data_IF_791538994923
#
_entry.id   IF_791538994923
#
_cell.length_a   1.000
_cell.length_b   1.000
_cell.length_c   1.000
_cell.angle_alpha   90.00
_cell.angle_beta   90.00
_cell.angle_gamma   90.00
#
_symmetry.space_group_name_H-M   'P 1'
#
loop_
_entity.id
_entity.type
_entity.pdbx_description
1 polymer ?
#
# COMPACT_ATOMS: atom_id res chain seq x y z
N UNK A 1 8.43 -1.29 5.74
CA UNK A 1 6.94 -0.14 6.09
C UNK A 1 7.93 1.01 6.64
N UNK A 2 8.73 0.98 7.44
CA UNK A 2 9.35 1.92 8.33
C UNK A 2 10.46 3.01 7.37
N UNK A 3 11.32 1.81 7.22
CA UNK A 3 12.41 2.29 6.03
C UNK A 3 11.46 2.87 4.36
N UNK A 4 10.13 2.32 4.05
CA UNK A 4 9.64 2.95 2.77
C UNK A 4 9.09 4.49 3.13
N UNK A 5 8.63 4.48 3.89
CA UNK A 5 8.17 5.82 4.70
C UNK A 5 9.06 6.92 4.75
N UNK A 6 10.21 6.60 5.36
CA UNK A 6 11.55 7.39 5.32
C UNK A 6 12.08 7.72 3.83
N UNK A 7 12.46 6.25 3.25
CA UNK A 7 12.38 6.83 1.46
C UNK A 7 11.88 7.72 1.08
N UNK A 8 10.19 7.40 1.13
CA UNK A 8 9.09 8.17 0.58
C UNK A 8 9.53 9.97 0.71
N UNK A 9 9.90 10.27 2.20
CA UNK A 9 10.10 11.69 2.47
C UNK A 9 11.84 12.13 2.02
N UNK A 10 12.41 11.22 2.08
CA UNK A 10 13.36 11.62 2.02
C UNK A 10 13.86 11.89 -0.04
N UNK A 11 12.85 11.21 -0.60
CA UNK A 11 12.58 11.18 -2.02
C UNK A 11 11.84 12.67 -2.45
N UNK A 12 10.79 12.86 -1.88
CA UNK A 12 9.69 13.81 -2.13
C UNK A 12 9.68 14.96 -1.41
N UNK A 13 10.39 14.97 -0.11
CA UNK A 13 10.56 16.70 0.41
C UNK A 13 11.32 17.90 -0.84
N UNK A 14 10.34 18.22 -1.01
CA UNK A 14 10.93 19.50 -2.22
C UNK A 14 10.33 20.79 -1.54
N UNK A 15 11.06 21.93 -1.48
CA UNK A 15 10.98 23.26 -1.35
C UNK A 15 9.45 23.70 -2.05
N UNK A 16 9.60 23.35 -2.92
CA UNK A 16 7.89 24.02 -3.52
C UNK A 16 6.74 23.03 -2.94
N UNK A 17 6.87 22.12 -2.38
CA UNK A 17 5.80 21.29 -1.71
C UNK A 17 5.65 21.44 -0.23
N UNK A 18 3.97 21.54 -0.07
CA UNK A 18 3.63 21.89 1.45
C UNK A 18 4.13 20.32 2.09
N UNK A 19 4.14 20.77 3.31
CA UNK A 19 4.10 19.29 4.47
C UNK A 19 3.34 18.95 4.52
N UNK A 20 1.65 19.64 4.13
CA UNK A 20 0.04 18.74 3.96
C UNK A 20 0.38 18.02 3.19
N UNK A 21 0.54 18.65 1.77
CA UNK A 21 0.83 17.88 0.75
C UNK A 21 1.48 16.52 0.79
N UNK A 22 2.50 16.69 1.46
CA UNK A 22 3.25 15.88 1.17
C UNK A 22 3.17 14.67 2.03
N UNK A 23 2.29 15.12 3.47
CA UNK A 23 1.83 13.87 4.20
C UNK A 23 0.32 13.17 3.67
N UNK A 24 -0.62 14.07 3.29
CA UNK A 24 -1.44 13.52 2.23
C UNK A 24 -0.59 12.39 1.48
N UNK A 25 0.05 13.01 0.36
CA UNK A 25 0.48 12.02 -0.82
C UNK A 25 1.48 10.78 0.07
N UNK A 26 2.12 10.65 0.99
CA UNK A 26 2.52 9.73 1.58
C UNK A 26 1.44 8.75 2.19
N UNK A 27 0.33 9.43 2.90
CA UNK A 27 -1.09 8.30 3.53
C UNK A 27 -1.53 7.72 2.12
N UNK A 28 -1.70 8.55 0.91
CA UNK A 28 -2.09 7.95 -0.44
C UNK A 28 -1.30 6.53 -1.20
N UNK A 29 -0.02 6.71 -0.90
CA UNK A 29 1.34 5.70 -0.84
C UNK A 29 1.29 4.79 -0.53
N UNK A 30 0.91 4.63 1.09
CA UNK A 30 0.58 3.87 2.38
C UNK A 30 -0.60 2.77 2.22
N UNK A 31 -1.68 3.32 1.47
CA UNK A 31 -3.02 2.88 0.85
C UNK A 31 -3.34 2.04 -0.08
N UNK A 32 -1.72 2.44 -1.08
CA UNK A 32 -2.21 1.53 -2.27
C UNK A 32 -0.99 0.33 -2.06
N UNK A 33 -0.08 0.17 -0.67
CA UNK A 33 0.66 -0.83 -0.28
C UNK A 33 -0.40 -1.79 -0.18
N UNK A 34 -1.20 -1.01 0.48
CA UNK A 34 -2.35 -2.14 1.57
C UNK A 34 -3.50 -2.70 1.03
N UNK A 35 -3.99 -2.10 -0.28
CA UNK A 35 -4.80 -2.28 -1.03
C UNK A 35 -4.19 -3.87 -1.79
N UNK A 36 -3.35 -3.35 -2.58
CA UNK A 36 -2.12 -4.07 -3.21
C UNK A 36 -2.27 -5.61 -2.41
N UNK A 37 -1.77 -5.68 -1.00
CA UNK A 37 -1.68 -6.63 -0.74
C UNK A 37 -3.05 -7.47 0.11
N UNK A 38 -3.80 -6.62 0.84
CA UNK A 38 -5.11 -7.45 0.90
C UNK A 38 -6.08 -8.12 -0.27
N UNK A 39 -5.73 -7.37 -1.64
CA UNK A 39 -6.29 -7.74 -2.85
C UNK A 39 -5.96 -9.41 -2.93
N UNK A 40 -4.68 -9.73 -2.88
CA UNK A 40 -3.86 -10.89 -2.84
C UNK A 40 -4.10 -11.80 -1.96
N UNK A 41 -4.41 -11.33 -0.87
CA UNK A 41 -4.62 -11.78 0.08
C UNK A 41 -6.14 -12.64 -0.40
N UNK A 42 -7.03 -11.68 -0.70
CA UNK A 42 -9.08 -11.93 -0.77
C UNK A 42 -8.33 -13.22 -2.10
N UNK A 43 -7.79 -12.89 -3.31
CA UNK A 43 -7.97 -13.58 -4.13
C UNK A 43 -7.20 -15.20 -3.97
N UNK A 44 -6.22 -15.48 -2.51
CA UNK A 44 -5.65 -16.65 -2.32
C UNK A 44 -6.81 -17.31 -1.19
N UNK A 45 -7.22 -16.81 -0.60
CA UNK A 45 -8.40 -17.34 -0.26
C UNK A 45 -9.22 -17.72 -0.81
N UNK A 46 -9.68 -17.09 -1.70
CA UNK A 46 -10.76 -17.24 -2.53
C UNK A 46 -10.34 -18.57 -3.40
N UNK A 47 -9.22 -18.53 -4.54
CA UNK A 47 -8.49 -20.03 -4.75
C UNK A 47 -9.25 -21.06 -3.65
N UNK A 48 -8.64 -20.92 -2.39
CA UNK A 48 -8.51 -22.08 -1.15
C UNK A 48 -9.56 -22.51 -1.30
N UNK A 49 -10.85 -21.80 -1.24
CA UNK A 49 -12.01 -22.13 -0.56
C UNK A 49 -12.94 -22.57 -2.07
N UNK A 50 -12.60 -22.40 -3.42
CA UNK A 50 -12.90 -22.93 -4.85
C UNK A 50 -12.41 -24.31 -4.64
N UNK A 51 -11.19 -24.77 -4.06
CA UNK A 51 -10.28 -25.87 -4.30
C UNK A 51 -11.36 -26.90 -3.24
N UNK A 52 -11.65 -26.23 -1.98
CA UNK A 52 -12.33 -27.12 -1.06
C UNK A 52 -14.13 -27.44 -1.73
N UNK A 53 -14.39 -26.62 -2.60
CA UNK A 53 -15.69 -26.98 -3.08
C UNK A 53 -15.91 -28.02 -4.31
N UNK A 54 -14.65 -27.94 -4.86
CA UNK A 54 -14.71 -29.15 -6.04
C UNK A 54 -14.47 -30.49 -5.48
N UNK A 55 -14.20 -31.26 -4.53
CA UNK A 55 -14.47 -32.44 -3.69
C UNK A 55 -15.72 -32.91 -3.10
#
# INVERSE_FOLDING_TARGET
LGQEISLFFDTNDSPEISRRTLWEACKAFMRGQIISYVSNLRKAERRESEALTKE
#
